data_IF_542919864177
#
_entry.id   IF_542919864177
#
_cell.length_a   1.000
_cell.length_b   1.000
_cell.length_c   1.000
_cell.angle_alpha   90.00
_cell.angle_beta   90.00
_cell.angle_gamma   90.00
#
_symmetry.space_group_name_H-M   'P 1'
#
loop_
_entity.id
_entity.type
_entity.pdbx_description
1 polymer ?
#
# COMPACT_ATOMS: atom_id res chain seq x y z
N UNK A 1 34.77 -35.52 7.87
CA UNK A 1 33.85 -35.52 6.74
C UNK A 1 33.24 -34.37 6.06
N UNK A 2 33.50 -34.03 4.98
CA UNK A 2 33.30 -32.64 3.92
C UNK A 2 31.79 -32.80 3.65
N UNK A 3 30.84 -32.29 4.37
CA UNK A 3 29.58 -31.80 4.21
C UNK A 3 29.14 -32.23 2.51
N UNK A 4 28.29 -33.24 2.05
CA UNK A 4 28.06 -32.93 0.36
C UNK A 4 27.64 -31.90 0.50
N UNK A 5 28.23 -30.67 -0.91
CA UNK A 5 27.84 -29.54 -0.94
C UNK A 5 25.85 -29.68 -1.65
N UNK A 6 25.87 -30.78 -2.15
CA UNK A 6 24.32 -30.91 -1.78
C UNK A 6 23.50 -30.63 -0.67
N UNK A 7 23.86 -31.46 0.62
CA UNK A 7 23.27 -31.47 1.81
C UNK A 7 23.04 -30.28 2.41
N UNK A 8 24.36 -29.07 2.01
CA UNK A 8 24.32 -27.39 2.38
C UNK A 8 23.44 -26.87 1.39
N UNK A 9 23.44 -27.19 0.10
CA UNK A 9 22.29 -26.58 -0.76
C UNK A 9 21.07 -26.89 -0.51
N UNK A 10 20.72 -28.02 0.08
CA UNK A 10 19.58 -28.40 0.80
C UNK A 10 18.82 -27.42 1.57
N UNK A 11 19.90 -27.45 2.75
CA UNK A 11 19.87 -26.13 4.32
C UNK A 11 19.63 -24.87 3.91
N UNK A 12 20.79 -24.32 2.54
CA UNK A 12 20.51 -22.89 2.13
C UNK A 12 19.48 -22.68 1.66
N UNK A 13 18.62 -23.35 1.06
CA UNK A 13 17.44 -23.12 0.42
C UNK A 13 16.17 -23.01 0.92
N UNK A 14 16.45 -23.79 1.89
CA UNK A 14 14.87 -24.05 3.39
C UNK A 14 14.61 -22.55 3.92
N UNK A 15 15.45 -21.58 3.91
CA UNK A 15 15.73 -20.26 4.57
C UNK A 15 15.67 -18.97 3.40
N UNK A 16 14.97 -19.33 2.10
CA UNK A 16 14.94 -18.41 0.80
C UNK A 16 14.05 -18.68 0.27
N UNK A 17 13.25 -17.57 -0.95
CA UNK A 17 12.60 -18.12 -1.54
C UNK A 17 12.45 -18.69 -2.60
N UNK A 18 13.61 -19.93 -2.38
CA UNK A 18 13.58 -21.11 -3.59
C UNK A 18 12.46 -21.83 -3.99
N UNK A 19 11.61 -22.27 -3.22
CA UNK A 19 10.10 -22.88 -3.08
C UNK A 19 9.35 -22.48 -4.03
N UNK A 20 9.27 -20.57 -4.06
CA UNK A 20 8.20 -20.42 -5.09
C UNK A 20 8.94 -19.95 -6.34
N UNK A 21 9.88 -20.11 -6.60
CA UNK A 21 10.31 -20.30 -7.92
C UNK A 21 9.58 -21.15 -9.02
N UNK A 22 9.91 -20.90 -10.25
CA UNK A 22 9.16 -21.86 -11.22
C UNK A 22 10.15 -23.00 -10.98
N UNK A 23 9.48 -24.23 -11.30
CA UNK A 23 10.34 -25.59 -11.65
C UNK A 23 11.89 -25.20 -12.79
N UNK A 24 11.63 -24.67 -13.66
CA UNK A 24 12.90 -24.41 -14.62
C UNK A 24 14.14 -23.30 -13.95
N UNK A 25 13.55 -21.89 -13.04
CA UNK A 25 14.21 -21.52 -12.21
C UNK A 25 15.35 -22.56 -11.14
N UNK A 26 14.17 -23.45 -10.19
CA UNK A 26 15.08 -23.53 -9.40
C UNK A 26 16.09 -24.82 -9.96
N UNK A 27 15.86 -25.34 -11.32
CA UNK A 27 17.01 -26.43 -11.89
C UNK A 27 17.98 -25.43 -12.03
N UNK A 28 17.60 -23.98 -12.81
CA UNK A 28 19.13 -23.36 -13.00
C UNK A 28 20.04 -23.17 -11.62
N UNK A 29 19.05 -22.64 -10.18
CA UNK A 29 19.86 -22.42 -9.48
C UNK A 29 20.85 -23.66 -8.84
N UNK A 30 19.57 -24.81 -8.91
CA UNK A 30 20.70 -26.36 -8.87
C UNK A 30 21.74 -26.01 -9.36
N UNK A 31 21.77 -26.01 -10.88
CA UNK A 31 23.05 -25.96 -11.76
C UNK A 31 24.32 -25.09 -11.15
N UNK A 32 23.84 -23.77 -11.20
CA UNK A 32 24.28 -22.58 -10.80
C UNK A 32 25.13 -22.93 -9.22
N UNK A 33 24.21 -23.08 -8.10
CA UNK A 33 25.03 -23.44 -6.99
C UNK A 33 26.08 -24.56 -6.82
N UNK A 34 25.67 -25.62 -7.86
CA UNK A 34 26.78 -26.81 -7.31
C UNK A 34 28.15 -26.40 -8.45
N UNK A 35 28.10 -25.51 -9.61
CA UNK A 35 29.39 -24.54 -10.36
C UNK A 35 29.98 -23.97 -9.19
N UNK A 36 29.24 -22.82 -8.98
CA UNK A 36 29.82 -22.10 -8.05
C UNK A 36 29.95 -21.85 -6.75
N UNK A 37 29.27 -22.74 -5.94
CA UNK A 37 29.49 -22.64 -4.84
C UNK A 37 28.85 -21.55 -3.92
N UNK A 38 27.83 -20.79 -3.99
CA UNK A 38 27.57 -19.55 -3.30
C UNK A 38 27.58 -20.44 -2.39
N UNK A 39 27.73 -19.04 -1.46
CA UNK A 39 27.63 -18.82 0.19
C UNK A 39 25.52 -18.66 0.47
N UNK A 40 25.15 -18.96 1.48
CA UNK A 40 23.89 -18.82 2.01
C UNK A 40 23.47 -17.63 1.77
N UNK A 41 24.22 -16.51 2.17
CA UNK A 41 23.68 -14.91 1.31
C UNK A 41 23.94 -14.81 0.08
N UNK A 42 24.92 -15.35 -0.20
CA UNK A 42 25.01 -14.81 -1.94
C UNK A 42 23.83 -15.92 -3.05
N UNK A 43 23.63 -17.12 -2.40
CA UNK A 43 22.32 -17.90 -3.22
C UNK A 43 21.31 -16.76 -2.91
N UNK A 44 20.98 -16.71 -1.71
CA UNK A 44 19.05 -15.65 -0.87
C UNK A 44 19.36 -14.50 -2.06
N UNK A 45 20.41 -14.03 -2.47
CA UNK A 45 20.28 -12.71 -3.11
C UNK A 45 20.14 -13.03 -3.96
N UNK A 46 20.99 -13.96 -5.07
CA UNK A 46 20.70 -14.23 -6.56
C UNK A 46 19.09 -14.87 -6.44
N UNK A 47 18.27 -15.39 -5.87
CA UNK A 47 17.03 -15.77 -5.22
C UNK A 47 15.94 -14.68 -5.03
N UNK A 48 16.57 -13.27 -4.48
CA UNK A 48 15.25 -12.39 -4.66
C UNK A 48 15.38 -11.38 -5.62
N UNK A 49 16.88 -11.57 -6.29
CA UNK A 49 17.26 -10.60 -7.41
C UNK A 49 16.40 -11.45 -8.69
N UNK A 50 16.10 -12.48 -8.49
CA UNK A 50 15.70 -13.47 -10.00
C UNK A 50 14.29 -12.89 -10.00
N UNK A 51 13.27 -12.95 -8.65
CA UNK A 51 12.23 -12.70 -7.95
C UNK A 51 11.72 -11.36 -8.71
N UNK A 52 12.77 -10.05 -8.08
CA UNK A 52 12.96 -9.03 -8.22
C UNK A 52 13.09 -8.80 -9.73
N UNK A 53 13.38 -9.15 -10.72
CA UNK A 53 13.44 -8.88 -12.17
C UNK A 53 12.09 -9.53 -12.84
N UNK A 54 11.84 -10.88 -12.20
CA UNK A 54 10.31 -10.97 -13.18
C UNK A 54 9.11 -9.97 -12.35
N UNK A 55 9.26 -9.96 -10.86
CA UNK A 55 8.49 -8.87 -10.52
C UNK A 55 8.75 -7.28 -11.15
N UNK A 56 9.62 -6.74 -11.44
CA UNK A 56 9.84 -5.30 -12.20
C UNK A 56 9.61 -5.29 -13.74
N UNK A 57 9.41 -6.87 -14.80
CA UNK A 57 9.13 -6.51 -15.78
C UNK A 57 10.46 -6.51 -16.59
N UNK A 58 11.57 -6.99 -15.69
CA UNK A 58 12.68 -7.15 -16.52
C UNK A 58 13.22 -8.65 -17.29
N UNK A 59 14.71 -8.38 -17.70
CA UNK A 59 14.95 -9.40 -18.09
C UNK A 59 15.57 -10.48 -17.34
N UNK A 60 15.44 -11.97 -17.65
CA UNK A 60 15.11 -13.09 -16.81
C UNK A 60 16.55 -13.33 -16.10
N UNK A 61 16.62 -14.03 -15.08
CA UNK A 61 18.34 -13.81 -14.43
C UNK A 61 18.47 -14.99 -15.46
N UNK A 62 17.75 -16.27 -16.36
CA UNK A 62 18.37 -17.34 -17.33
C UNK A 62 18.80 -16.42 -18.39
N UNK A 63 18.77 -14.97 -18.75
CA UNK A 63 19.29 -14.64 -19.93
C UNK A 63 20.53 -13.56 -19.60
N UNK A 64 20.20 -12.89 -18.37
CA UNK A 64 21.29 -12.28 -17.83
C UNK A 64 22.52 -12.62 -17.53
N UNK A 65 22.49 -14.11 -17.19
CA UNK A 65 23.86 -14.79 -16.54
C UNK A 65 24.41 -15.45 -17.35
N UNK A 66 25.98 -15.10 -17.48
CA UNK A 66 26.65 -16.01 -18.44
C UNK A 66 27.01 -17.14 -18.26
N UNK A 67 27.31 -18.13 -20.08
CA UNK A 67 27.50 -19.25 -19.78
C UNK A 67 29.09 -19.53 -18.84
N UNK A 68 30.10 -18.36 -18.36
CA UNK A 68 30.95 -18.76 -17.68
C UNK A 68 31.36 -17.55 -16.82
N UNK A 69 32.09 -17.66 -15.73
CA UNK A 69 32.96 -16.63 -15.00
C UNK A 69 34.13 -17.52 -14.43
N UNK A 70 34.73 -16.33 -14.27
CA UNK A 70 36.08 -17.31 -14.14
C UNK A 70 35.77 -17.42 -12.39
N UNK A 71 35.29 -17.46 -11.33
CA UNK A 71 34.79 -17.48 -10.34
C UNK A 71 33.45 -16.75 -9.30
N UNK A 72 33.13 -17.58 -8.06
CA UNK A 72 31.74 -17.16 -7.89
C UNK A 72 31.54 -16.21 -7.69
N UNK A 73 32.92 -14.52 -7.31
CA UNK A 73 32.53 -13.62 -6.81
C UNK A 73 32.34 -12.85 -8.39
N UNK A 74 32.75 -12.67 -9.23
CA UNK A 74 32.26 -12.27 -10.51
C UNK A 74 31.01 -12.84 -11.24
N UNK A 75 30.59 -14.07 -11.06
CA UNK A 75 28.93 -14.27 -10.96
C UNK A 75 28.13 -13.51 -10.14
N UNK A 76 28.34 -14.02 -9.00
CA UNK A 76 27.19 -13.16 -8.19
C UNK A 76 27.55 -11.53 -8.14
N UNK A 77 28.54 -10.68 -8.40
CA UNK A 77 28.95 -9.59 -8.56
C UNK A 77 28.04 -8.94 -9.79
N UNK A 78 28.14 -10.04 -10.96
CA UNK A 78 27.57 -9.53 -11.97
C UNK A 78 26.18 -9.51 -12.04
N UNK A 79 25.63 -10.08 -11.36
CA UNK A 79 23.74 -9.90 -11.03
C UNK A 79 23.67 -9.29 -10.15
N UNK A 80 24.57 -8.72 -9.17
CA UNK A 80 23.87 -7.70 -8.23
C UNK A 80 23.87 -6.46 -8.93
N UNK A 81 25.46 -6.34 -9.54
CA UNK A 81 25.79 -4.60 -10.66
C UNK A 81 24.16 -4.59 -11.88
N UNK A 82 24.04 -5.38 -12.28
CA UNK A 82 23.03 -5.46 -13.23
C UNK A 82 21.20 -5.09 -12.22
N UNK A 83 21.42 -5.39 -11.02
CA UNK A 83 20.42 -4.76 -9.92
C UNK A 83 20.07 -4.07 -10.17
N UNK A 84 21.81 -3.76 -8.76
CA UNK A 84 22.03 -2.21 -8.63
C UNK A 84 21.95 -1.19 -10.01
N UNK A 85 22.01 -1.10 -10.93
CA UNK A 85 21.66 -0.25 -11.99
C UNK A 85 20.10 -0.16 -12.36
N UNK A 86 19.62 -1.28 -12.59
CA UNK A 86 17.97 -1.02 -12.45
C UNK A 86 17.40 -0.59 -11.41
N UNK A 87 17.92 -0.29 -10.17
CA UNK A 87 17.33 0.53 -8.72
C UNK A 87 17.67 2.06 -8.80
N UNK A 88 18.87 2.16 -9.36
CA UNK A 88 19.62 4.00 -10.13
C UNK A 88 18.66 4.83 -10.65
N UNK A 89 17.93 3.74 -11.68
CA UNK A 89 16.82 4.50 -12.78
C UNK A 89 15.95 4.85 -12.08
N UNK A 90 15.36 5.86 -12.27
CA UNK A 90 14.09 6.09 -12.44
C UNK A 90 12.99 4.92 -12.94
N UNK A 91 11.89 4.40 -11.96
CA UNK A 91 10.95 3.46 -12.84
C UNK A 91 9.78 4.07 -14.18
N UNK A 92 9.68 3.58 -15.26
CA UNK A 92 8.95 3.58 -16.45
C UNK A 92 8.02 2.32 -16.07
N UNK A 93 7.02 2.85 -16.92
CA UNK A 93 5.87 1.97 -16.97
C UNK A 93 5.64 2.18 -18.23
N UNK A 94 6.19 2.16 -18.98
CA UNK A 94 5.77 1.87 -20.73
C UNK A 94 5.33 0.66 -22.02
N UNK A 95 6.64 0.07 -20.85
CA UNK A 95 6.53 -1.27 -21.51
C UNK A 95 6.36 -2.60 -20.22
N UNK A 96 5.61 -2.08 -19.15
CA UNK A 96 4.92 -2.90 -18.35
C UNK A 96 4.12 -4.00 -18.29
N UNK A 97 4.35 -4.99 -17.94
CA UNK A 97 2.82 -5.93 -18.64
C UNK A 97 1.59 -6.19 -17.87
N UNK A 98 0.98 -5.65 -17.88
CA UNK A 98 -0.45 -5.69 -16.97
C UNK A 98 -1.30 -6.94 -17.70
N UNK A 99 -0.70 -8.03 -17.94
CA UNK A 99 -1.19 -9.30 -18.44
C UNK A 99 -1.76 -9.83 -17.21
N UNK A 100 -0.14 -10.17 -15.91
CA UNK A 100 -0.13 -10.82 -14.84
C UNK A 100 -1.00 -10.69 -13.93
N UNK A 101 -1.73 -9.98 -13.92
CA UNK A 101 -3.25 -8.77 -12.96
C UNK A 101 -4.57 -9.98 -13.60
N UNK A 102 -5.14 -10.85 -12.53
CA UNK A 102 -6.63 -10.98 -12.60
C UNK A 102 -7.27 -10.00 -12.33
N UNK A 103 -7.92 -9.20 -13.42
CA UNK A 103 -9.46 -8.61 -12.86
C UNK A 103 -10.56 -8.95 -11.89
N UNK A 104 -9.91 -10.22 -11.00
CA UNK A 104 -10.80 -10.47 -10.47
C UNK A 104 -9.76 -11.85 -8.82
N UNK A 105 -10.12 -11.10 -7.68
CA UNK A 105 -9.77 -11.84 -6.99
C UNK A 105 -10.83 -12.40 -5.81
N UNK A 106 -10.39 -13.82 -5.61
CA UNK A 106 -11.46 -14.07 -5.27
C UNK A 106 -11.48 -14.10 -3.92
N UNK A 107 -12.56 -13.76 -3.43
CA UNK A 107 -12.88 -13.05 -1.51
C UNK A 107 -14.00 -14.24 -0.84
N UNK A 108 -13.37 -14.59 0.26
CA UNK A 108 -14.62 -15.10 0.85
C UNK A 108 -14.81 -14.40 2.59
N UNK A 109 -16.12 -14.38 2.97
CA UNK A 109 -16.30 -13.55 3.86
C UNK A 109 -16.38 -14.41 4.96
N UNK A 110 -15.92 -13.81 6.05
CA UNK A 110 -16.30 -14.21 7.57
C UNK A 110 -16.82 -13.66 8.57
N UNK A 111 -17.49 -14.19 9.29
CA UNK A 111 -18.15 -13.61 10.52
C UNK A 111 -17.41 -13.83 11.72
N UNK A 112 -16.78 -13.06 12.43
CA UNK A 112 -15.97 -13.51 13.60
C UNK A 112 -16.90 -12.54 15.18
N UNK A 113 -16.46 -13.61 16.06
CA UNK A 113 -17.00 -12.59 17.68
C UNK A 113 -15.48 -12.11 18.15
N UNK A 114 -15.42 -11.08 17.68
CA UNK A 114 -14.23 -10.26 18.96
C UNK A 114 -14.21 -10.21 20.16
N UNK A 115 -13.53 -10.30 21.45
CA UNK A 115 -13.52 -9.67 22.45
C UNK A 115 -13.72 -8.35 22.71
N UNK A 116 -12.59 -7.65 21.79
CA UNK A 116 -12.76 -6.54 22.10
C UNK A 116 -13.10 -5.43 21.03
N UNK A 117 -13.46 -4.33 21.23
CA UNK A 117 -13.76 -3.78 20.06
C UNK A 117 -12.35 -3.00 19.34
N UNK A 118 -11.64 -3.12 18.37
CA UNK A 118 -10.63 -2.84 17.53
C UNK A 118 -10.40 -0.97 17.36
N UNK A 119 -10.41 -0.76 18.69
CA UNK A 119 -9.89 0.88 18.41
C UNK A 119 -8.63 1.35 19.06
N UNK A 120 -8.05 1.86 18.52
CA UNK A 120 -6.57 1.79 19.17
C UNK A 120 -5.85 3.72 18.40
N UNK A 121 -4.42 3.56 18.73
CA UNK A 121 -3.76 4.76 18.50
C UNK A 121 -3.67 4.24 16.94
N UNK A 122 -3.06 4.74 16.02
CA UNK A 122 -3.00 4.99 14.88
C UNK A 122 -1.03 4.38 15.22
N UNK A 123 -0.99 3.10 13.92
CA UNK A 123 0.34 2.27 14.39
C UNK A 123 1.21 2.85 13.83
N UNK A 124 1.66 4.37 13.15
CA UNK A 124 3.10 5.23 13.06
C UNK A 124 3.22 6.04 14.47
N UNK A 125 1.96 5.72 15.57
CA UNK A 125 2.31 6.88 16.46
C UNK A 125 3.39 6.35 17.36
N UNK A 126 4.44 7.20 17.20
CA UNK A 126 5.99 6.73 17.86
C UNK A 126 6.46 7.90 18.99
N UNK A 127 7.35 7.79 19.86
CA UNK A 127 7.65 8.89 19.79
C UNK A 127 9.12 9.85 19.23
N UNK A 128 9.15 9.28 18.29
CA UNK A 128 9.78 9.38 16.99
C UNK A 128 8.69 9.95 15.55
N UNK A 129 7.90 9.92 15.94
CA UNK A 129 6.77 10.76 14.89
C UNK A 129 5.94 12.11 15.40
N UNK A 130 5.81 12.71 14.85
CA UNK A 130 4.64 13.86 14.66
C UNK A 130 3.56 13.52 15.09
N UNK A 131 3.13 12.94 16.25
CA UNK A 131 1.51 12.34 15.92
C UNK A 131 0.38 13.42 15.83
N UNK A 132 -0.57 12.56 14.71
CA UNK A 132 -1.49 13.86 14.74
C UNK A 132 -2.90 13.54 15.49
N UNK A 133 -2.66 12.29 16.45
CA UNK A 133 -3.83 11.91 17.57
C UNK A 133 -4.54 11.39 16.88
N UNK A 134 -4.26 10.50 15.98
CA UNK A 134 -5.15 9.78 15.13
C UNK A 134 -5.65 8.60 15.57
N UNK A 135 -6.60 8.19 15.79
CA UNK A 135 -7.42 6.62 16.32
C UNK A 135 -7.60 6.22 15.05
N UNK A 136 -7.46 5.01 15.33
CA UNK A 136 -7.81 4.17 14.07
C UNK A 136 -9.09 2.97 14.13
N UNK A 137 -10.36 2.77 13.73
CA UNK A 137 -11.47 1.74 14.10
C UNK A 137 -11.26 1.02 13.28
N UNK A 138 -11.54 -0.44 13.45
CA UNK A 138 -11.15 -1.34 12.39
C UNK A 138 -12.75 -1.77 12.48
N UNK A 139 -12.93 -1.73 11.37
CA UNK A 139 -14.56 -1.54 11.13
C UNK A 139 -14.88 -2.99 10.48
N UNK A 140 -13.64 -3.40 9.86
CA UNK A 140 -13.60 -4.90 8.80
C UNK A 140 -12.09 -5.28 9.08
N UNK A 141 -12.08 -5.96 8.63
CA UNK A 141 -10.32 -6.77 8.72
C UNK A 141 -10.50 -7.14 7.40
N UNK A 142 -8.85 -6.84 6.54
CA UNK A 142 -8.91 -7.09 5.54
C UNK A 142 -9.83 -6.46 4.49
N UNK A 143 -8.42 -5.89 3.12
CA UNK A 143 -9.52 -5.47 1.96
C UNK A 143 -9.51 -6.22 0.91
N UNK A 144 -10.14 -6.15 0.11
CA UNK A 144 -10.58 -6.64 -0.96
C UNK A 144 -9.97 -5.99 -2.67
N UNK A 145 -9.28 -4.89 -2.11
CA UNK A 145 -8.40 -4.25 -3.51
C UNK A 145 -7.15 -4.81 -3.56
N UNK A 146 -6.31 -4.71 -4.36
CA UNK A 146 -5.28 -5.29 -4.59
C UNK A 146 -4.14 -4.76 -4.70
N UNK A 147 -3.82 -3.60 -4.13
CA UNK A 147 -2.31 -2.49 -4.61
C UNK A 147 -1.26 -3.62 -4.04
N UNK A 148 -0.69 -3.01 -4.80
CA UNK A 148 1.04 -3.92 -4.84
C UNK A 148 2.00 -3.34 -3.67
N UNK A 149 1.78 -2.13 -2.83
CA UNK A 149 2.48 -1.40 -2.01
C UNK A 149 1.31 -1.59 -0.73
N UNK A 150 0.38 -2.60 -0.91
CA UNK A 150 -0.37 -2.32 0.46
C UNK A 150 0.10 -3.37 1.33
N UNK A 151 0.34 -2.79 2.75
CA UNK A 151 0.57 -3.08 4.45
C UNK A 151 -0.48 -4.13 4.57
N UNK A 152 -1.80 -3.95 4.26
CA UNK A 152 -2.62 -4.61 5.02
C UNK A 152 -3.05 -6.05 4.99
N UNK A 153 -2.29 -6.33 2.87
CA UNK A 153 -2.34 -7.76 2.81
C UNK A 153 -0.87 -8.28 3.11
N UNK A 154 -0.14 -7.98 4.13
CA UNK A 154 0.99 -8.57 4.55
C UNK A 154 0.64 -8.96 6.02
N UNK A 155 -0.58 -8.43 6.65
CA UNK A 155 -0.94 -8.72 8.31
C UNK A 155 -1.90 -9.45 8.21
N UNK A 156 -2.86 -9.30 7.05
CA UNK A 156 -4.09 -10.27 7.32
C UNK A 156 -4.45 -11.60 5.93
N UNK A 157 -5.01 -12.37 6.33
CA UNK A 157 -5.39 -13.42 5.88
C UNK A 157 -5.78 -13.31 4.60
N UNK A 158 -4.67 -13.40 3.55
CA UNK A 158 -5.02 -13.63 2.07
C UNK A 158 -6.25 -13.66 1.96
N UNK A 159 -7.14 -12.93 0.94
CA UNK A 159 -8.92 -13.54 0.78
C UNK A 159 -9.44 -13.82 1.35
N UNK A 160 -9.30 -13.55 3.04
CA UNK A 160 -10.12 -13.88 3.74
C UNK A 160 -10.79 -11.98 4.18
N UNK A 161 -12.19 -11.69 4.67
CA UNK A 161 -12.69 -10.65 4.93
C UNK A 161 -13.29 -11.07 6.13
N UNK A 162 -12.80 -10.21 7.12
CA UNK A 162 -13.45 -10.50 8.34
C UNK A 162 -14.76 -9.29 8.85
N UNK A 163 -15.90 -9.92 9.31
CA UNK A 163 -16.85 -8.76 9.58
C UNK A 163 -16.63 -9.31 11.42
N UNK A 164 -16.69 -8.60 12.29
CA UNK A 164 -17.27 -8.43 13.65
C UNK A 164 -18.48 -8.65 14.38
N UNK A 165 -19.68 -9.42 14.11
CA UNK A 165 -21.12 -10.05 14.34
C UNK A 165 -21.33 -9.04 15.76
N UNK A 166 -20.74 -8.71 16.51
CA UNK A 166 -20.82 -7.52 17.56
C UNK A 166 -20.20 -6.32 17.80
N UNK A 167 -19.84 -5.89 16.22
CA UNK A 167 -19.19 -4.45 15.77
C UNK A 167 -20.30 -3.25 16.42
N UNK A 168 -21.52 -3.11 16.15
CA UNK A 168 -22.77 -2.67 16.16
C UNK A 168 -22.66 -2.36 17.92
N UNK A 169 -22.78 -3.49 18.71
CA UNK A 169 -22.89 -3.49 19.95
C UNK A 169 -22.01 -2.81 20.87
N UNK A 170 -21.32 -3.51 20.17
CA UNK A 170 -19.88 -3.05 21.05
C UNK A 170 -19.35 -1.37 20.87
N UNK A 171 -19.32 -0.98 19.78
CA UNK A 171 -19.64 0.13 18.99
C UNK A 171 -20.24 1.54 19.90
N UNK A 172 -21.68 1.14 20.16
CA UNK A 172 -22.68 1.57 21.27
C UNK A 172 -22.07 1.77 22.73
N UNK A 173 -21.12 0.53 22.56
CA UNK A 173 -21.17 0.52 24.17
C UNK A 173 -19.83 1.48 24.74
N UNK A 174 -19.18 1.84 23.59
CA UNK A 174 -18.41 2.47 23.35
C UNK A 174 -17.62 3.88 24.40
N UNK A 175 -17.31 4.31 25.40
CA UNK A 175 -18.04 5.58 26.05
C UNK A 175 -16.47 6.27 25.79
N UNK A 176 -16.60 7.62 25.45
CA UNK A 176 -15.69 9.00 25.26
C UNK A 176 -15.94 9.95 26.11
N UNK A 177 -15.14 10.70 26.62
CA UNK A 177 -15.04 11.67 27.25
C UNK A 177 -15.63 12.65 26.33
N UNK A 178 -17.03 13.33 26.65
CA UNK A 178 -17.67 14.32 25.64
C UNK A 178 -16.51 15.60 26.08
N UNK A 179 -15.68 15.86 26.88
CA UNK A 179 -15.22 16.97 26.31
C UNK A 179 -13.87 16.98 25.98
N UNK A 180 -13.29 15.92 25.59
CA UNK A 180 -12.60 15.82 24.64
C UNK A 180 -12.59 15.41 23.02
N UNK A 181 -11.76 16.21 22.11
CA UNK A 181 -11.96 15.94 20.63
C UNK A 181 -11.03 14.76 20.26
N UNK A 182 -12.12 13.85 19.33
CA UNK A 182 -11.68 12.79 19.03
C UNK A 182 -11.34 12.70 16.99
N UNK A 183 -10.71 12.80 16.66
CA UNK A 183 -10.47 12.35 15.22
C UNK A 183 -9.95 10.39 14.84
N UNK A 184 -11.20 10.10 14.70
CA UNK A 184 -11.24 8.49 14.33
C UNK A 184 -11.69 7.95 13.24
N UNK A 185 -10.45 7.16 12.40
CA UNK A 185 -10.25 6.36 11.17
C UNK A 185 -11.26 4.98 11.07
N UNK A 186 -11.52 4.43 10.07
CA UNK A 186 -11.95 3.65 9.64
C UNK A 186 -11.16 2.93 8.45
N UNK A 187 -10.02 3.18 8.31
CA UNK A 187 -9.69 2.79 6.92
C UNK A 187 -8.16 2.38 7.00
N UNK A 188 -7.98 1.48 8.14
CA UNK A 188 -6.21 1.46 8.68
C UNK A 188 -6.51 -0.29 8.31
N UNK A 189 -7.84 -1.31 8.64
CA UNK A 189 -7.55 -2.59 8.29
C UNK A 189 -8.28 -2.95 7.22
N UNK A 190 -9.20 -1.99 6.55
CA UNK A 190 -10.05 -2.45 5.49
C UNK A 190 -10.02 -0.99 4.68
N UNK A 191 -10.55 -0.88 3.45
CA UNK A 191 -11.06 0.55 3.18
C UNK A 191 -12.20 0.85 3.64
N UNK A 192 -12.88 2.06 3.98
CA UNK A 192 -13.65 2.34 4.52
C UNK A 192 -14.86 2.34 3.98
N UNK A 193 -15.31 2.47 2.43
CA UNK A 193 -16.36 2.63 1.44
C UNK A 193 -16.01 1.43 0.90
N UNK A 194 -15.48 0.04 0.27
CA UNK A 194 -15.12 -0.98 -0.32
C UNK A 194 -16.92 -1.55 0.04
N UNK A 195 -16.90 -2.16 0.59
CA UNK A 195 -17.63 -3.15 1.56
C UNK A 195 -19.51 -2.50 1.56
N UNK A 196 -19.86 -0.99 1.36
CA UNK A 196 -21.17 -0.65 1.51
C UNK A 196 -21.61 -0.72 2.77
N UNK A 197 -22.61 -0.41 2.99
CA UNK A 197 -23.57 -1.15 4.65
C UNK A 197 -23.76 -2.76 4.35
N UNK A 198 -22.71 -3.35 3.76
CA UNK A 198 -22.67 -5.15 4.46
C UNK A 198 -22.78 -5.00 5.99
N UNK A 199 -23.47 -5.96 6.03
CA UNK A 199 -23.47 -6.29 7.69
C UNK A 199 -23.82 -5.12 8.67
N UNK A 200 -24.38 -3.99 8.02
CA UNK A 200 -24.81 -3.02 9.24
C UNK A 200 -23.97 -2.33 9.41
N UNK A 201 -22.59 -1.78 8.95
CA UNK A 201 -21.38 -1.33 9.49
C UNK A 201 -21.80 -0.25 8.83
N UNK A 202 -22.25 0.68 7.95
CA UNK A 202 -22.43 1.85 8.10
C UNK A 202 -23.76 2.33 9.05
N UNK A 203 -24.83 1.71 8.97
CA UNK A 203 -25.53 2.17 10.09
C UNK A 203 -25.02 2.11 11.11
N UNK A 204 -24.56 1.49 11.69
CA UNK A 204 -23.71 1.49 13.10
C UNK A 204 -22.59 2.86 13.61
N UNK A 205 -21.49 2.92 12.22
CA UNK A 205 -21.09 4.18 12.17
C UNK A 205 -21.71 5.46 11.90
N UNK A 206 -22.81 5.20 11.01
CA UNK A 206 -23.56 6.62 11.54
C UNK A 206 -24.56 6.70 12.52
N UNK A 207 -24.64 5.58 13.21
CA UNK A 207 -25.69 5.43 14.68
C UNK A 207 -24.53 6.46 15.85
N UNK A 208 -23.43 5.93 15.63
CA UNK A 208 -22.36 6.42 16.57
C UNK A 208 -21.93 8.04 16.04
N UNK A 209 -21.67 8.22 14.87
CA UNK A 209 -21.55 9.54 14.83
C UNK A 209 -22.50 10.57 15.51
N UNK A 210 -23.94 9.98 15.36
CA UNK A 210 -24.95 11.09 15.38
C UNK A 210 -24.86 11.11 17.08
N UNK A 211 -24.33 9.92 17.81
CA UNK A 211 -24.50 9.95 19.44
C UNK A 211 -23.39 10.82 19.96
N UNK A 212 -22.08 10.93 19.05
CA UNK A 212 -20.93 11.24 19.43
C UNK A 212 -20.58 12.72 18.98
N UNK A 213 -21.31 13.83 18.94
CA UNK A 213 -20.81 14.72 17.81
C UNK A 213 -19.36 15.42 18.54
N UNK A 214 -18.51 15.23 19.64
CA UNK A 214 -17.27 15.58 19.83
C UNK A 214 -16.34 14.07 18.68
N UNK A 215 -16.59 13.35 17.54
CA UNK A 215 -16.01 12.92 17.14
C UNK A 215 -16.29 13.35 15.46
N UNK A 216 -14.87 13.40 15.14
CA UNK A 216 -14.22 13.70 13.82
C UNK A 216 -14.29 12.35 13.26
N UNK A 217 -15.17 11.48 12.50
CA UNK A 217 -15.24 9.88 12.04
C UNK A 217 -14.91 10.16 10.62
N UNK A 218 -13.62 10.09 10.27
CA UNK A 218 -13.02 9.38 8.62
C UNK A 218 -13.61 8.49 8.11
N UNK A 219 -14.16 8.15 6.80
CA UNK A 219 -14.35 7.41 5.77
C UNK A 219 -12.80 7.40 5.20
N UNK A 220 -11.99 6.76 5.05
CA UNK A 220 -10.59 6.96 4.25
C UNK A 220 -10.96 5.76 2.91
N UNK A 221 -11.04 5.72 1.63
CA UNK A 221 -11.03 4.90 0.87
C UNK A 221 -10.77 5.08 -0.87
N UNK A 222 -10.33 4.01 -1.45
CA UNK A 222 -9.59 4.35 -3.12
C UNK A 222 -11.16 3.97 -3.98
N UNK A 223 -12.57 3.90 -3.09
CA UNK A 223 -13.80 3.12 -4.22
C UNK A 223 -14.43 4.53 -3.94
N UNK A 224 -15.61 4.26 -5.34
CA UNK A 224 -16.75 5.13 -5.48
C UNK A 224 -17.68 4.47 -5.20
N UNK A 225 -17.67 3.80 -3.98
CA UNK A 225 -19.03 3.28 -3.40
C UNK A 225 -19.86 4.12 -2.60
N UNK A 226 -20.17 5.44 -3.06
CA UNK A 226 -21.19 6.16 -1.67
C UNK A 226 -22.45 5.95 -2.27
N UNK A 227 -23.41 4.70 -2.34
CA UNK A 227 -24.81 4.88 -2.29
C UNK A 227 -25.68 5.31 -1.37
N UNK A 228 -24.55 5.08 0.19
CA UNK A 228 -24.95 4.88 1.24
C UNK A 228 -25.38 6.32 1.76
N UNK A 229 -23.97 6.50 1.44
CA UNK A 229 -24.29 8.33 1.67
C UNK A 229 -25.44 9.46 1.04
N UNK A 230 -25.61 9.01 0.11
CA UNK A 230 -26.17 9.78 -1.13
C UNK A 230 -27.58 9.16 -0.76
N UNK A 231 -27.97 7.98 -0.25
CA UNK A 231 -29.49 7.71 0.07
C UNK A 231 -29.56 8.41 1.62
N UNK A 232 -28.81 8.27 2.33
CA UNK A 232 -28.75 8.66 4.01
C UNK A 232 -28.60 9.96 4.53
N UNK A 233 -29.03 10.67 5.18
CA UNK A 233 -28.67 11.98 5.95
C UNK A 233 -27.44 11.57 6.57
N UNK A 234 -26.81 12.32 6.54
CA UNK A 234 -24.86 11.99 6.71
C UNK A 234 -24.72 12.92 7.60
N UNK A 235 -24.24 12.88 9.12
CA UNK A 235 -24.12 13.33 10.65
C UNK A 235 -22.80 14.12 9.83
N UNK A 236 -22.94 15.57 10.89
CA UNK A 236 -21.82 16.53 10.25
C UNK A 236 -20.80 16.75 10.64
N UNK A 237 -20.30 15.44 11.64
CA UNK A 237 -18.99 15.30 12.16
C UNK A 237 -18.68 13.60 11.37
N UNK A 238 -19.23 13.21 10.36
CA UNK A 238 -18.90 12.58 9.55
C UNK A 238 -17.85 13.36 8.36
N UNK A 239 -16.27 13.37 7.62
CA UNK A 239 -15.81 13.03 6.67
C UNK A 239 -15.43 12.21 5.89
N UNK A 240 -15.13 12.25 4.53
CA UNK A 240 -14.82 11.66 3.41
C UNK A 240 -13.17 11.76 2.89
N UNK A 241 -12.44 10.71 2.88
CA UNK A 241 -10.95 10.95 2.32
C UNK A 241 -10.65 10.26 1.39
N UNK A 242 -10.15 10.72 0.02
CA UNK A 242 -10.09 9.70 -0.84
C UNK A 242 -8.24 9.51 -0.77
N UNK A 243 -7.62 8.18 -1.06
CA UNK A 243 -6.12 8.32 -1.28
C UNK A 243 -6.13 8.65 -2.95
N UNK A 244 -5.44 9.64 -3.59
CA UNK A 244 -5.38 9.54 -4.76
C UNK A 244 -3.85 9.12 -4.92
N UNK A 245 -3.83 9.04 -6.57
CA UNK A 245 -2.58 9.29 -7.53
C UNK A 245 -2.78 8.96 -8.65
N UNK A 246 -1.29 9.07 -9.65
CA UNK A 246 -1.35 9.33 -10.73
C UNK A 246 -2.51 8.47 -11.33
N UNK A 247 -2.67 8.60 -12.66
CA UNK A 247 -3.62 7.30 -13.47
C UNK A 247 -2.60 6.25 -13.60
N UNK A 248 -1.16 6.75 -13.83
CA UNK A 248 -0.15 5.69 -14.15
C UNK A 248 0.02 5.19 -12.88
N UNK A 249 0.13 5.22 -11.60
CA UNK A 249 0.25 4.37 -10.39
C UNK A 249 -1.06 3.61 -10.10
N UNK A 250 -2.39 3.90 -10.67
CA UNK A 250 -3.78 3.58 -10.25
C UNK A 250 -3.95 2.06 -10.83
N UNK A 251 -3.06 2.76 -12.34
CA UNK A 251 -3.30 1.05 -13.30
C UNK A 251 -2.54 0.31 -12.92
N UNK A 252 -1.03 0.78 -12.61
CA UNK A 252 -0.22 -0.35 -12.49
C UNK A 252 0.04 -0.63 -11.48
N UNK A 253 0.08 -0.23 -10.14
CA UNK A 253 -0.28 -0.60 -8.77
C UNK A 253 -1.60 -0.72 -7.86
N UNK A 254 -2.81 -0.09 -8.83
CA UNK A 254 -3.40 0.00 -7.67
C UNK A 254 -5.17 -1.11 -8.19
N UNK A 255 -4.78 -2.02 -8.28
CA UNK A 255 -5.31 -3.28 -8.78
C UNK A 255 -6.88 -3.22 -7.78
N UNK A 256 -7.67 -3.42 -8.50
CA UNK A 256 -9.52 -3.56 -7.84
C UNK A 256 -9.78 -1.78 -7.62
N UNK A 257 -9.33 -1.05 -7.62
CA UNK A 257 -9.78 0.17 -6.93
C UNK A 257 -10.58 1.26 -8.07
N UNK A 258 -11.22 2.04 -7.81
CA UNK A 258 -11.59 2.93 -8.61
C UNK A 258 -10.71 3.86 -9.35
N UNK A 259 -10.94 4.39 -10.34
CA UNK A 259 -9.97 5.14 -11.21
C UNK A 259 -10.00 6.42 -10.72
N UNK A 260 -8.84 7.22 -11.09
CA UNK A 260 -8.78 8.87 -10.36
C UNK A 260 -10.19 9.84 -11.02
N UNK A 261 -10.77 9.74 -12.01
CA UNK A 261 -11.45 10.74 -12.04
C UNK A 261 -12.99 9.94 -11.24
N UNK A 262 -12.97 8.94 -11.24
CA UNK A 262 -14.12 7.96 -10.42
C UNK A 262 -14.11 8.07 -9.02
N UNK A 263 -12.90 8.52 -8.17
CA UNK A 263 -12.59 9.11 -7.28
C UNK A 263 -12.97 10.59 -6.81
N UNK A 264 -12.50 10.82 -7.69
CA UNK A 264 -12.78 12.57 -7.73
C UNK A 264 -14.48 12.84 -7.77
N UNK A 265 -15.01 12.31 -8.64
CA UNK A 265 -16.06 12.12 -9.21
C UNK A 265 -17.11 12.01 -7.92
N UNK A 266 -16.72 10.62 -7.00
CA UNK A 266 -17.29 10.28 -6.10
C UNK A 266 -17.33 11.53 -4.68
N UNK A 267 -16.29 11.98 -4.67
CA UNK A 267 -16.08 13.07 -3.90
C UNK A 267 -16.63 14.04 -3.59
N UNK A 268 -16.76 14.58 -5.40
CA UNK A 268 -17.65 15.98 -5.64
C UNK A 268 -19.24 16.16 -5.19
N UNK A 269 -19.85 14.57 -5.43
CA UNK A 269 -21.07 13.89 -5.21
C UNK A 269 -21.24 14.63 -3.37
N UNK A 270 -20.02 14.30 -2.94
CA UNK A 270 -20.50 13.96 -1.16
C UNK A 270 -20.38 15.42 -0.75
N UNK A 271 -19.06 15.89 -1.79
CA UNK A 271 -19.31 17.27 -1.20
C UNK A 271 -20.30 18.57 -1.84
N UNK A 272 -21.00 18.26 -2.40
CA UNK A 272 -22.22 18.54 -3.17
C UNK A 272 -23.32 18.46 -2.24
N UNK A 273 -23.62 17.32 -1.69
CA UNK A 273 -24.48 16.89 -0.41
C UNK A 273 -24.06 17.22 0.90
N UNK A 274 -22.67 18.62 0.77
CA UNK A 274 -22.33 19.13 2.25
C UNK A 274 -21.53 18.42 3.14
N UNK A 275 -20.90 16.68 2.58
CA UNK A 275 -19.99 16.47 3.87
C UNK A 275 -18.54 16.79 2.98
N UNK A 276 -17.78 17.63 4.49
CA UNK A 276 -16.42 17.20 3.94
C UNK A 276 -15.58 16.81 3.78
N UNK A 277 -14.77 17.19 2.48
CA UNK A 277 -14.02 15.83 2.14
C UNK A 277 -12.77 16.24 2.26
N UNK A 278 -11.10 14.93 1.84
CA UNK A 278 -10.30 15.48 1.80
C UNK A 278 -9.54 14.45 1.13
N UNK A 279 -7.95 14.49 0.81
CA UNK A 279 -7.26 14.05 0.14
C UNK A 279 -5.99 13.40 0.02
N UNK A 280 -5.71 12.02 0.16
CA UNK A 280 -4.33 11.77 0.18
C UNK A 280 -3.18 11.11 -0.49
N UNK A 281 -2.42 11.79 -0.89
CA UNK A 281 -1.04 11.64 -1.83
C UNK A 281 -0.36 10.60 -0.59
N UNK A 282 -0.97 9.44 -0.39
CA UNK A 282 0.11 8.64 0.58
C UNK A 282 -0.25 7.05 0.36
N UNK A 283 0.56 6.67 -0.70
CA UNK A 283 2.15 7.33 -0.63
C UNK A 283 2.07 8.00 -2.22
N UNK A 284 2.93 9.16 -2.35
CA UNK A 284 3.63 9.81 -3.55
C UNK A 284 4.79 8.66 -4.17
N UNK A 285 4.40 8.04 -5.30
CA UNK A 285 5.46 7.28 -5.93
C UNK A 285 5.94 8.07 -6.96
N UNK A 286 7.26 8.18 -6.94
CA UNK A 286 8.32 7.91 -8.24
C UNK A 286 8.81 7.37 -9.26
N UNK A 287 8.51 7.91 -10.44
CA UNK A 287 8.89 7.55 -11.47
C UNK A 287 8.86 7.91 -12.81
N UNK A 288 9.28 8.15 -13.71
CA UNK A 288 9.58 9.13 -15.06
C UNK A 288 8.47 10.02 -15.07
N UNK A 289 8.85 11.31 -15.33
CA UNK A 289 7.58 12.59 -14.98
C UNK A 289 6.33 12.65 -14.02
N UNK A 290 6.95 11.57 -12.43
CA UNK A 290 6.09 11.53 -11.94
C UNK A 290 5.10 12.88 -11.44
N UNK A 291 6.58 14.33 -11.71
CA UNK A 291 5.74 15.44 -10.72
C UNK A 291 5.08 16.50 -11.65
N UNK A 292 5.14 15.99 -12.76
CA UNK A 292 4.34 16.58 -14.13
C UNK A 292 2.79 15.84 -14.11
N UNK A 293 2.88 14.55 -14.41
CA UNK A 293 1.60 13.67 -13.61
C UNK A 293 1.19 14.04 -12.22
N UNK A 294 1.56 14.24 -11.41
CA UNK A 294 0.65 14.55 -10.19
C UNK A 294 0.63 15.85 -9.90
N UNK A 295 1.50 17.01 -10.81
CA UNK A 295 0.80 18.38 -10.85
C UNK A 295 -0.74 18.68 -11.54
N UNK A 296 -1.17 17.65 -12.45
CA UNK A 296 -2.14 17.52 -13.39
C UNK A 296 -3.40 17.09 -12.55
N UNK A 297 -2.83 16.10 -11.41
CA UNK A 297 -3.97 15.74 -10.00
C UNK A 297 -3.95 16.73 -9.40
N UNK A 298 -2.98 17.86 -8.90
CA UNK A 298 -3.43 18.47 -8.05
C UNK A 298 -3.98 19.92 -8.71
N UNK A 299 -3.88 20.48 -10.12
CA UNK A 299 -4.68 20.98 -10.88
C UNK A 299 -6.10 20.85 -10.40
N UNK A 300 -6.42 19.43 -11.07
CA UNK A 300 -7.88 18.95 -10.94
C UNK A 300 -8.48 19.39 -10.15
N UNK A 301 -7.90 18.84 -8.73
CA UNK A 301 -8.17 19.51 -7.35
C UNK A 301 -9.00 21.19 -7.09
N UNK A 302 -7.73 21.53 -6.85
CA UNK A 302 -8.37 22.81 -7.13
C UNK A 302 -9.33 23.49 -8.27
N UNK A 303 -9.53 22.78 -8.91
CA UNK A 303 -9.72 23.34 -9.94
C UNK A 303 -11.33 22.92 -9.93
N UNK A 304 -11.50 21.92 -9.06
CA UNK A 304 -12.80 21.10 -8.86
C UNK A 304 -13.82 21.15 -7.33
N UNK A 305 -12.90 21.71 -6.15
CA UNK A 305 -12.89 21.84 -5.38
C UNK A 305 -12.76 23.15 -4.55
N UNK A 306 -13.98 23.86 -3.83
CA UNK A 306 -13.55 25.15 -3.19
C UNK A 306 -12.88 24.70 -1.82
N UNK A 307 -11.97 25.72 -1.18
CA UNK A 307 -11.26 25.06 -0.39
C UNK A 307 -12.16 24.91 1.04
N UNK A 308 -13.00 25.75 0.97
CA UNK A 308 -14.18 25.24 2.31
C UNK A 308 -14.33 23.84 2.31
N UNK A 309 -14.72 22.92 0.99
CA UNK A 309 -15.31 21.81 1.19
C UNK A 309 -14.40 20.42 1.38
N UNK A 310 -12.38 21.15 1.00
CA UNK A 310 -11.48 20.40 1.71
C UNK A 310 -11.33 20.69 3.04
N UNK A 311 -11.14 19.32 4.01
CA UNK A 311 -10.82 19.33 5.50
C UNK A 311 -9.22 19.36 5.38
N UNK A 312 -8.53 18.21 4.37
CA UNK A 312 -6.77 18.12 4.69
C UNK A 312 -6.54 18.03 3.04
N UNK A 313 -5.40 18.24 2.86
CA UNK A 313 -4.90 17.03 2.14
C UNK A 313 -3.08 16.72 2.52
N UNK A 314 -3.17 15.13 2.56
CA UNK A 314 -1.94 14.66 3.32
C UNK A 314 -1.23 14.27 2.22
N UNK A 315 0.24 14.53 2.36
CA UNK A 315 1.30 13.62 1.72
C UNK A 315 2.41 12.43 2.39
N UNK A 316 3.01 11.40 1.76
CA UNK A 316 3.31 10.04 2.50
C UNK A 316 4.16 10.13 1.27
N UNK A 317 4.94 9.29 1.93
CA UNK A 317 6.21 7.77 0.82
C UNK A 317 5.90 6.48 1.33
N UNK A 318 6.28 6.24 0.29
CA UNK A 318 6.48 4.64 0.38
C UNK A 318 7.50 4.04 1.49
N UNK A 319 7.10 3.26 2.36
CA UNK A 319 7.92 2.74 3.79
C UNK A 319 7.12 1.43 3.68
N UNK A 320 8.35 0.47 3.59
CA UNK A 320 8.59 -1.01 4.49
C UNK A 320 8.69 -1.50 5.21
N UNK A 321 8.36 -2.16 5.66
CA UNK A 321 9.55 -3.80 7.18
C UNK A 321 10.24 -4.49 6.23
N UNK A 322 10.81 -5.26 7.01
CA UNK A 322 10.85 -6.19 6.11
C UNK A 322 10.21 -7.41 6.12
N UNK A 323 9.34 -7.62 7.23
CA UNK A 323 8.45 -8.73 6.73
C UNK A 323 7.42 -8.58 5.29
N UNK A 324 7.02 -7.45 5.32
CA UNK A 324 6.30 -6.88 4.13
C UNK A 324 6.50 -7.19 3.16
N UNK A 325 8.33 -6.63 2.31
CA UNK A 325 8.90 -6.73 1.31
C UNK A 325 9.26 -7.86 1.29
N UNK A 326 9.43 -9.30 1.92
CA UNK A 326 9.49 -10.66 2.09
C UNK A 326 8.34 -11.02 1.42
N UNK A 327 7.08 -10.71 1.77
CA UNK A 327 5.46 -11.18 1.87
C UNK A 327 5.32 -10.73 0.37
N UNK A 328 5.81 -9.45 -0.11
CA UNK A 328 5.54 -9.31 -1.49
C UNK A 328 6.72 -10.15 -2.42
N UNK A 329 7.72 -10.72 -2.12
CA UNK A 329 8.30 -11.26 -2.64
C UNK A 329 8.16 -12.95 -3.03
N UNK A 330 7.16 -12.96 -2.12
CA UNK A 330 6.36 -14.44 -1.75
C UNK A 330 5.39 -14.58 -2.71
N UNK A 331 4.37 -13.36 -3.31
CA UNK A 331 3.56 -13.08 -3.97
C UNK A 331 3.55 -13.09 -5.80
N UNK A 332 2.73 -13.89 -6.44
CA UNK A 332 3.01 -13.95 -7.58
C UNK A 332 2.74 -12.68 -8.58
N UNK A 333 3.28 -12.04 -8.84
CA UNK A 333 2.55 -10.54 -9.24
C UNK A 333 3.45 -9.90 -10.14
N UNK A 334 3.19 -9.13 -11.34
CA UNK A 334 4.71 -7.66 -11.44
C UNK A 334 4.00 -6.52 -10.87
N UNK A 335 5.13 -6.22 -10.02
CA UNK A 335 5.08 -4.55 -9.77
C UNK A 335 6.44 -3.66 -9.77
N UNK A 336 6.29 -2.61 -9.98
CA UNK A 336 7.51 -1.94 -9.83
C UNK A 336 8.08 -0.92 -8.63
N UNK A 337 7.38 -1.28 -7.41
CA UNK A 337 7.54 -0.59 -6.31
C UNK A 337 8.89 -1.03 -5.99
N UNK A 338 9.02 -2.52 -5.67
CA UNK A 338 10.39 -2.72 -5.16
C UNK A 338 11.77 -2.16 -6.08
N UNK A 339 11.53 -1.87 -6.77
CA UNK A 339 12.53 -1.21 -7.79
C UNK A 339 13.01 0.05 -7.24
N UNK A 340 12.10 0.79 -6.78
CA UNK A 340 12.76 2.04 -6.12
C UNK A 340 13.68 2.00 -4.89
N UNK A 341 15.05 3.28 -5.29
CA UNK A 341 15.98 3.07 -4.14
C UNK A 341 15.50 3.47 -2.59
N UNK A 342 15.73 2.27 -1.83
CA UNK A 342 15.55 2.46 -0.42
C UNK A 342 16.89 3.43 0.16
N UNK A 343 16.52 3.87 1.20
CA UNK A 343 17.26 4.00 2.49
C UNK A 343 16.85 3.77 3.45
N UNK A 344 17.79 3.22 4.47
CA UNK A 344 17.07 3.01 6.41
C UNK A 344 16.46 4.54 6.70
N UNK A 345 15.22 4.03 7.34
CA UNK A 345 14.49 5.32 7.77
C UNK A 345 13.79 5.09 9.06
N UNK A 346 14.46 4.99 9.67
CA UNK A 346 14.22 4.58 11.26
C UNK A 346 14.01 2.94 11.50
N UNK A 347 14.77 2.32 10.79
CA UNK A 347 13.99 0.45 10.52
C UNK A 347 13.35 0.22 9.32
N UNK A 348 12.95 1.07 8.55
CA UNK A 348 12.17 1.29 7.62
C UNK A 348 12.39 1.19 6.19
N UNK A 349 12.25 0.16 4.92
CA UNK A 349 12.91 1.17 3.72
C UNK A 349 11.72 1.62 3.41
N UNK A 350 12.85 3.02 2.63
CA UNK A 350 12.15 4.17 2.05
C UNK A 350 12.92 5.32 1.21
N UNK A 351 11.84 5.92 0.53
CA UNK A 351 13.23 7.12 -0.06
C UNK A 351 13.42 7.55 0.96
N UNK A 352 14.71 8.53 0.07
CA UNK A 352 16.03 9.39 1.01
C UNK A 352 15.16 10.61 1.04
N UNK A 353 16.07 11.59 2.19
CA UNK A 353 15.34 12.69 2.45
C UNK A 353 15.17 13.83 0.95
N UNK A 354 16.18 13.49 0.30
CA UNK A 354 16.45 14.73 -1.21
C UNK A 354 15.26 14.23 -2.27
N UNK A 355 14.91 13.19 -2.56
CA UNK A 355 13.96 12.77 -3.18
C UNK A 355 11.71 12.86 -2.20
N UNK A 356 12.24 12.50 -0.50
CA UNK A 356 10.92 13.35 -0.06
C UNK A 356 10.83 15.05 -0.22
N UNK A 357 11.94 15.49 -0.23
CA UNK A 357 11.78 17.19 -0.38
C UNK A 357 11.35 17.71 -1.66
N UNK A 358 11.51 17.04 -2.50
CA UNK A 358 11.27 17.58 -3.85
C UNK A 358 9.92 16.61 -4.15
N UNK A 359 9.33 15.79 -3.69
CA UNK A 359 8.22 15.05 -3.50
C UNK A 359 7.26 16.22 -3.08
N UNK A 360 7.73 16.33 -1.71
CA UNK A 360 6.82 17.08 -0.76
C UNK A 360 6.36 18.85 -1.24
N UNK A 361 7.43 19.30 -1.55
CA UNK A 361 7.44 20.60 -2.12
C UNK A 361 6.64 20.83 -3.49
N UNK A 362 6.82 19.58 -4.35
CA UNK A 362 6.05 19.77 -5.58
C UNK A 362 4.60 19.87 -5.22
N UNK A 363 4.46 19.25 -4.12
CA UNK A 363 3.23 18.83 -3.94
C UNK A 363 2.29 20.38 -2.93
N UNK A 364 2.95 20.45 -2.16
CA UNK A 364 2.98 21.90 -1.23
C UNK A 364 3.10 23.09 -1.82
N UNK A 365 3.69 23.31 -3.08
CA UNK A 365 3.89 24.39 -3.91
C UNK A 365 2.42 24.55 -4.49
N UNK A 366 1.94 23.10 -5.63
CA UNK A 366 1.07 23.20 -6.11
C UNK A 366 -0.52 23.61 -5.30
N UNK A 367 -0.59 23.19 -3.89
CA UNK A 367 -1.49 23.63 -3.35
C UNK A 367 -1.34 24.99 -2.70
N UNK A 368 -0.53 26.01 -3.84
CA UNK A 368 -0.68 27.62 -2.96
C UNK A 368 -1.81 28.15 -2.46
N UNK A 369 -2.49 27.62 -3.43
CA UNK A 369 -4.16 28.24 -3.65
C UNK A 369 -4.76 28.24 -1.95
N UNK A 370 -4.90 27.13 -1.37
CA UNK A 370 -4.99 26.38 -0.49
C UNK A 370 -4.45 26.47 1.10
N UNK A 371 -3.27 27.24 1.31
CA UNK A 371 -2.18 26.63 1.89
C UNK A 371 -2.87 27.79 3.39
N UNK A 372 -4.34 28.63 3.70
CA UNK A 372 -4.94 29.10 4.69
C UNK A 372 -6.31 28.94 5.37
N UNK A 373 -6.31 27.69 3.65
CA UNK A 373 -8.11 27.10 4.14
C UNK A 373 -8.25 25.75 4.56
N UNK A 374 -7.32 24.96 4.28
CA UNK A 374 -6.76 23.34 3.76
C UNK A 374 -6.06 23.21 5.12
N UNK A 375 -5.90 22.29 5.68
CA UNK A 375 -4.82 21.68 6.86
C UNK A 375 -3.67 20.58 6.04
#
# INVERSE_FOLDING_TARGET
MKQNYEEKFITNIENTNYASLSTGHQVFFKTIAFQYQFSFQELKQLIDFTIDFKMWNEKDIVEIFKNEYANRKMAFNHIRDVWNELKSKPNTYDTFDKSSYSDKRKITFEKIEKETLSLGACPVASPNTRCCNLMTLDSVESCGFDCSYCSIQSFYNQNKVAFDVNFAQKLKNLKLDPNETYHIGTGQSSDSLMWGNKEGILDALFDFARSNPNVILEFKTKSNNISYFLENEVPSNIICTWSLNTPVIIENEEHLTAKLHQRIGAARKLADKGVLVGFHFHPIVQYENYLEDYKEVYETLINTFDSKEVVLVSMGTLTFIKPVIQKLRSRDFKSKILQMSFVDANGKASYDLKAKKEMFKSAYDSFKAWHKDVY
#
